data_IF_751083336111
#
_entry.id   IF_751083336111
#
_cell.length_a   1.000
_cell.length_b   1.000
_cell.length_c   1.000
_cell.angle_alpha   90.00
_cell.angle_beta   90.00
_cell.angle_gamma   90.00
#
_symmetry.space_group_name_H-M   'P 1'
#
loop_
_entity.id
_entity.type
_entity.pdbx_description
1 polymer ?
#
# COMPACT_ATOMS: atom_id res chain seq x y z
N UNK A 1 -0.89 3.15 -13.18
CA UNK A 1 -1.96 2.05 -13.02
C UNK A 1 -2.37 2.30 -11.62
N UNK A 2 -3.75 2.06 -11.40
CA UNK A 2 -4.53 1.85 -9.79
C UNK A 2 -4.33 0.66 -9.74
N UNK A 3 -3.81 0.04 -8.75
CA UNK A 3 -3.56 -1.16 -8.00
C UNK A 3 -3.85 -1.31 -6.87
N UNK A 4 -4.82 -1.95 -6.31
CA UNK A 4 -5.30 -2.47 -4.96
C UNK A 4 -4.57 -3.67 -4.59
N UNK A 5 -3.78 -3.17 -3.60
CA UNK A 5 -3.21 -4.23 -3.11
C UNK A 5 -4.39 -4.75 -1.37
N UNK A 6 -4.05 -6.01 -1.26
CA UNK A 6 -5.13 -6.10 -0.17
C UNK A 6 -3.94 -7.12 0.84
N UNK A 7 -3.91 -6.61 1.93
CA UNK A 7 -3.41 -7.19 3.08
C UNK A 7 -2.74 -6.07 4.15
N UNK A 8 -1.52 -7.23 5.31
CA UNK A 8 -1.16 -6.42 5.90
C UNK A 8 -0.08 -7.02 6.99
N UNK A 9 0.73 -8.09 6.17
CA UNK A 9 1.59 -8.35 6.55
C UNK A 9 2.92 -7.69 5.71
N UNK A 10 4.47 -8.12 6.23
CA UNK A 10 5.93 -7.31 5.18
C UNK A 10 5.51 -7.50 3.85
N UNK A 11 5.12 -8.67 2.91
CA UNK A 11 4.77 -9.10 1.57
C UNK A 11 3.94 -7.68 1.14
N UNK A 12 2.63 -7.27 1.87
CA UNK A 12 2.06 -6.49 1.51
C UNK A 12 2.37 -4.95 1.63
N UNK A 13 3.41 -4.58 2.59
CA UNK A 13 4.05 -3.20 3.13
C UNK A 13 5.07 -3.35 1.32
N UNK A 14 5.90 -4.49 1.78
CA UNK A 14 6.74 -4.43 0.34
C UNK A 14 6.36 -4.43 -1.03
N UNK A 15 5.21 -4.99 -1.20
CA UNK A 15 4.63 -4.52 -2.76
C UNK A 15 3.80 -3.65 -2.69
N UNK A 16 3.26 -3.05 -1.66
CA UNK A 16 2.43 -1.26 -1.82
C UNK A 16 3.68 -0.50 -2.05
N UNK A 17 5.13 -0.20 -0.93
CA UNK A 17 6.22 0.48 -1.10
C UNK A 17 6.70 0.36 -2.89
N UNK A 18 7.20 -0.83 -2.89
CA UNK A 18 8.01 -1.27 -4.72
C UNK A 18 6.93 -0.67 -5.42
N UNK A 19 5.54 -0.87 -5.74
CA UNK A 19 4.21 -0.44 -6.71
C UNK A 19 4.18 1.14 -6.94
N UNK A 20 4.16 1.63 -5.78
CA UNK A 20 4.48 3.28 -5.53
C UNK A 20 5.55 3.66 -5.95
N UNK A 21 7.12 3.36 -6.00
CA UNK A 21 7.91 3.71 -6.17
C UNK A 21 8.51 3.71 -7.96
N UNK A 22 7.81 2.46 -7.73
CA UNK A 22 7.35 2.29 -9.78
C UNK A 22 6.56 3.46 -10.69
N UNK A 23 5.65 4.54 -10.03
CA UNK A 23 4.69 5.31 -10.19
C UNK A 23 3.36 5.06 -10.03
N UNK A 24 3.53 3.64 -9.73
CA UNK A 24 1.65 3.09 -9.78
C UNK A 24 1.02 4.02 -8.68
N UNK A 25 -0.40 4.47 -8.39
CA UNK A 25 -1.02 5.14 -7.84
C UNK A 25 -1.62 3.86 -7.20
N UNK A 26 -0.97 3.54 -5.53
CA UNK A 26 -1.57 2.12 -4.91
C UNK A 26 -2.75 2.46 -4.09
N UNK A 27 -3.53 1.64 -4.01
CA UNK A 27 -4.92 1.60 -3.15
C UNK A 27 -4.92 0.05 -2.43
N UNK A 28 -4.38 0.56 -0.75
CA UNK A 28 -4.02 -0.08 0.11
C UNK A 28 -5.23 -0.20 1.08
N UNK A 29 -5.81 -1.86 0.73
CA UNK A 29 -6.67 -2.22 2.27
C UNK A 29 -5.58 -3.17 3.00
N UNK A 30 -5.78 -2.89 4.41
CA UNK A 30 -5.84 -3.56 5.85
C UNK A 30 -6.79 -4.11 6.52
N UNK A 31 -6.74 -5.06 6.79
CA UNK A 31 -8.54 -5.72 7.73
C UNK A 31 -7.94 -4.86 9.47
N UNK A 32 -6.83 -4.90 9.67
CA UNK A 32 -6.46 -4.41 11.22
C UNK A 32 -5.98 -3.18 11.23
N UNK A 33 -7.09 -1.95 11.26
CA UNK A 33 -7.12 -0.69 11.26
C UNK A 33 -5.81 0.09 12.07
N UNK A 34 -6.34 -0.88 13.25
CA UNK A 34 -5.54 -0.08 14.33
C UNK A 34 -4.17 -0.27 14.37
N UNK A 35 -3.03 -1.08 13.71
CA UNK A 35 -1.92 -1.82 13.58
C UNK A 35 -1.28 -1.07 12.09
N UNK A 36 -2.71 -0.63 11.07
CA UNK A 36 -2.64 0.25 9.78
C UNK A 36 -2.58 1.78 9.89
N UNK A 37 -2.88 2.08 11.19
CA UNK A 37 -2.88 3.67 11.54
C UNK A 37 -2.17 4.78 10.95
N UNK A 38 -0.76 4.39 11.34
CA UNK A 38 0.43 5.38 11.07
C UNK A 38 0.77 5.55 9.73
N UNK A 39 -0.01 4.24 8.50
CA UNK A 39 -0.24 4.20 7.06
C UNK A 39 -1.22 5.11 6.55
N UNK A 40 -2.66 5.18 7.55
CA UNK A 40 -3.59 6.07 7.32
C UNK A 40 -3.32 7.45 7.53
N UNK A 41 -2.34 7.86 8.66
CA UNK A 41 -2.23 8.81 8.82
C UNK A 41 -1.13 9.72 7.78
N UNK A 42 -0.18 8.81 7.63
CA UNK A 42 1.49 9.94 6.66
C UNK A 42 0.77 9.43 5.49
N UNK A 43 0.56 8.41 4.93
CA UNK A 43 0.11 7.98 3.62
C UNK A 43 1.97 7.61 3.05
N UNK A 44 2.51 6.99 3.66
CA UNK A 44 4.17 7.06 3.41
C UNK A 44 4.79 5.64 4.08
N UNK A 45 5.67 5.07 3.55
CA UNK A 45 6.18 3.76 4.08
C UNK A 45 7.74 4.24 3.74
N UNK A 46 8.56 3.50 4.50
CA UNK A 46 9.96 3.76 4.29
C UNK A 46 9.88 2.51 3.79
N UNK A 47 10.60 2.15 3.11
CA UNK A 47 11.64 0.96 2.27
C UNK A 47 12.54 0.43 2.23
N UNK A 48 13.03 -0.02 2.96
CA UNK A 48 14.59 -0.75 2.70
C UNK A 48 15.13 -1.85 2.06
N UNK A 49 15.97 -1.77 1.25
CA UNK A 49 16.64 -2.81 0.12
C UNK A 49 17.93 -2.48 0.20
N UNK A 50 18.08 -3.47 -0.48
CA UNK A 50 20.04 -3.34 -0.95
C UNK A 50 20.45 -1.98 -1.53
N UNK A 51 19.55 -1.31 -2.10
CA UNK A 51 20.16 0.33 -2.87
C UNK A 51 19.84 1.16 -1.90
N UNK A 52 19.20 1.00 -0.24
CA UNK A 52 19.14 2.19 0.50
C UNK A 52 17.88 2.18 1.38
N UNK A 53 17.01 3.32 1.84
CA UNK A 53 16.14 3.69 2.12
C UNK A 53 15.22 4.39 1.55
N UNK A 54 14.28 4.12 0.64
CA UNK A 54 12.93 4.81 0.00
C UNK A 54 12.24 5.41 0.62
N UNK A 55 11.37 6.36 0.03
CA UNK A 55 9.92 6.67 0.56
C UNK A 55 9.06 6.92 0.09
N UNK A 56 7.96 5.65 -0.17
CA UNK A 56 6.88 5.23 -1.16
C UNK A 56 5.66 6.11 -0.33
N UNK A 57 4.98 7.10 -1.29
CA UNK A 57 3.64 7.36 -1.25
C UNK A 57 2.33 6.80 -1.46
N UNK A 58 1.59 6.55 -0.40
CA UNK A 58 0.41 5.57 -0.92
C UNK A 58 -0.34 6.11 -1.15
N UNK A 59 -1.41 6.42 -2.50
CA UNK A 59 -2.21 7.17 -2.92
C UNK A 59 -3.31 7.17 -2.18
N UNK A 60 -3.99 5.71 -1.82
CA UNK A 60 -5.09 5.38 -0.94
C UNK A 60 -4.76 4.21 -0.04
N UNK A 61 -4.79 4.68 1.76
CA UNK A 61 -4.70 3.85 2.27
C UNK A 61 -5.87 4.06 3.08
N UNK A 62 -6.54 2.35 3.46
CA UNK A 62 -8.40 2.75 3.90
C UNK A 62 -8.30 1.37 4.38
N UNK A 63 -9.42 1.01 5.45
CA UNK A 63 -9.97 0.21 5.96
C UNK A 63 -10.76 -0.10 5.33
N UNK A 64 -11.42 0.03 4.09
CA UNK A 64 -12.58 0.06 3.53
C UNK A 64 -12.29 -0.92 2.17
N UNK A 65 -12.79 -2.28 2.31
CA UNK A 65 -12.16 -2.89 0.87
C UNK A 65 -12.34 -2.79 -0.20
N UNK A 66 -14.45 -2.74 -0.09
CA UNK A 66 -14.79 -2.12 -1.55
C UNK A 66 -13.82 -0.34 -1.73
N UNK A 67 -13.62 0.41 -1.25
CA UNK A 67 -12.76 1.32 -1.29
C UNK A 67 -11.30 1.05 -2.17
N UNK A 68 -10.70 0.25 -1.94
CA UNK A 68 -9.79 -0.31 -2.28
C UNK A 68 -9.74 -1.04 -3.92
N UNK A 69 -10.39 -1.61 -3.42
CA UNK A 69 -11.02 -2.41 -4.96
C UNK A 69 -11.29 -2.15 -6.08
N UNK A 70 -12.55 -0.91 -5.93
CA UNK A 70 -13.75 -0.08 -6.57
C UNK A 70 -13.00 0.73 -7.81
N UNK A 71 -11.63 0.80 -6.97
CA UNK A 71 -11.25 1.77 -8.38
C UNK A 71 -9.61 1.16 -8.70
N UNK A 72 -9.37 -0.22 -8.51
CA UNK A 72 -8.21 -1.06 -8.65
C UNK A 72 -8.24 -1.46 -10.33
N UNK A 73 -7.28 -1.34 -11.07
CA UNK A 73 -7.22 -1.92 -12.57
C UNK A 73 -6.76 -3.58 -12.34
N UNK A 74 -5.81 -3.74 -11.47
CA UNK A 74 -4.94 -4.64 -11.07
C UNK A 74 -5.04 -5.18 -9.38
N UNK A 75 -5.72 -6.77 -8.95
CA UNK A 75 -6.20 -6.48 -7.27
C UNK A 75 -4.70 -7.81 -7.31
N UNK A 76 -3.72 -7.45 -6.02
CA UNK A 76 -2.72 -7.94 -5.39
C UNK A 76 -2.87 -8.62 -3.88
N UNK A 77 -3.01 -9.47 -3.81
CA UNK A 77 -3.04 -10.29 -2.20
C UNK A 77 -1.88 -11.10 -1.82
N UNK A 78 -0.70 -10.27 -1.52
CA UNK A 78 0.28 -10.96 -0.96
C UNK A 78 0.65 -12.00 0.37
#
# INVERSE_FOLDING_TARGET
MEIAVLGGGNGAYATAADLALHGHAVRWWRRDGKAFGPVLQDKMITLVDGDGRHQARIALPTTNLVEAVSGGEVVIVP
#
